data_IF_691327866681
#
_entry.id   IF_691327866681
#
_cell.length_a   1.000
_cell.length_b   1.000
_cell.length_c   1.000
_cell.angle_alpha   90.00
_cell.angle_beta   90.00
_cell.angle_gamma   90.00
#
_symmetry.space_group_name_H-M   'P 1'
#
loop_
_entity.id
_entity.type
_entity.pdbx_description
1 polymer ?
#
# COMPACT_ATOMS: atom_id res chain seq x y z
N UNK A 1 12.29 19.54 19.48
CA UNK A 1 11.07 18.82 19.66
C UNK A 1 11.14 17.98 20.27
N UNK A 2 9.63 17.96 21.47
CA UNK A 2 9.56 16.75 22.01
C UNK A 2 8.73 15.87 21.94
N UNK A 3 7.50 16.38 20.99
CA UNK A 3 6.24 15.48 20.13
C UNK A 3 6.13 16.36 18.78
N UNK A 4 5.53 15.78 17.69
CA UNK A 4 5.01 16.24 16.90
C UNK A 4 3.53 15.32 17.07
N UNK A 5 2.55 15.60 15.76
CA UNK A 5 1.50 15.61 15.13
C UNK A 5 1.37 15.96 13.56
N UNK A 6 0.86 15.55 12.74
CA UNK A 6 0.65 15.32 11.17
C UNK A 6 -0.87 15.64 11.70
N UNK A 7 -1.58 16.71 11.37
CA UNK A 7 -3.26 17.36 11.21
C UNK A 7 -3.54 16.79 9.55
N UNK A 8 -4.79 16.27 8.91
CA UNK A 8 -5.15 16.39 7.96
C UNK A 8 -6.48 15.76 7.78
N UNK A 9 -7.59 16.40 7.27
CA UNK A 9 -9.15 16.23 6.84
C UNK A 9 -8.96 14.70 6.41
N UNK A 10 -8.39 14.87 5.33
CA UNK A 10 -8.12 13.21 4.51
C UNK A 10 -8.29 11.83 5.69
N UNK A 11 -7.77 12.06 6.95
CA UNK A 11 -7.76 11.04 8.22
C UNK A 11 -8.45 10.79 8.99
N UNK A 12 -8.77 9.90 9.75
CA UNK A 12 -10.28 9.78 11.13
C UNK A 12 -9.54 10.75 12.07
N UNK A 13 -7.96 10.33 12.27
CA UNK A 13 -7.21 11.61 13.23
C UNK A 13 -6.22 11.70 12.87
N UNK A 14 -5.33 12.83 13.68
CA UNK A 14 -3.94 13.21 13.64
C UNK A 14 -2.84 11.73 13.53
N UNK A 15 -1.89 12.12 12.84
CA UNK A 15 -0.70 11.07 12.95
C UNK A 15 0.66 11.32 13.73
N UNK A 16 0.38 10.72 15.16
CA UNK A 16 1.16 11.22 16.17
C UNK A 16 3.19 10.86 15.86
N UNK A 17 3.97 11.25 16.06
CA UNK A 17 5.42 10.75 16.59
C UNK A 17 5.68 11.29 17.56
N UNK A 18 6.32 10.39 18.21
CA UNK A 18 7.47 10.68 19.20
C UNK A 18 8.71 9.90 19.15
N UNK A 19 9.75 10.70 19.87
CA UNK A 19 10.84 10.39 19.86
C UNK A 19 10.96 8.96 20.52
N UNK A 20 11.94 7.92 19.45
CA UNK A 20 12.16 6.36 20.11
C UNK A 20 12.46 6.21 21.49
N UNK A 21 13.58 7.00 21.67
CA UNK A 21 14.13 6.98 23.07
C UNK A 21 13.55 7.91 24.08
N UNK A 22 12.37 8.18 23.72
CA UNK A 22 11.92 9.73 24.33
C UNK A 22 12.95 10.90 24.56
N UNK A 23 13.77 11.19 24.02
CA UNK A 23 14.50 12.46 24.47
C UNK A 23 14.15 12.98 23.25
N UNK A 24 13.82 14.50 23.59
CA UNK A 24 13.51 15.55 22.31
C UNK A 24 14.41 15.27 21.57
N UNK A 25 13.85 15.35 20.15
CA UNK A 25 14.99 15.98 19.10
C UNK A 25 15.26 17.08 18.59
N UNK A 26 16.79 17.76 18.65
CA UNK A 26 17.07 18.89 18.56
C UNK A 26 16.92 19.31 17.14
N UNK A 27 16.47 20.24 16.79
CA UNK A 27 16.72 21.07 15.39
C UNK A 27 17.44 22.08 15.38
N UNK A 28 18.81 22.49 14.65
CA UNK A 28 19.46 23.23 14.85
C UNK A 28 19.00 24.72 13.45
N UNK A 29 19.23 25.77 13.78
CA UNK A 29 19.25 26.57 12.64
C UNK A 29 19.32 26.16 11.41
N UNK A 30 18.54 26.18 10.33
CA UNK A 30 18.80 26.07 9.06
C UNK A 30 19.02 24.48 9.01
N UNK A 31 19.13 23.32 9.79
CA UNK A 31 18.68 22.18 10.17
C UNK A 31 17.50 21.80 9.24
N UNK A 32 17.40 20.14 9.34
CA UNK A 32 16.51 19.40 8.52
C UNK A 32 16.28 18.19 9.58
N UNK A 33 15.15 17.85 9.93
CA UNK A 33 15.02 16.41 10.81
C UNK A 33 13.56 15.73 10.13
N UNK A 34 14.28 14.50 9.84
CA UNK A 34 12.63 13.65 9.10
C UNK A 34 11.94 12.97 10.72
N UNK A 35 10.60 12.90 10.30
CA UNK A 35 9.40 12.72 11.70
C UNK A 35 8.50 11.74 11.19
N UNK A 36 9.04 10.41 10.99
CA UNK A 36 8.20 9.39 10.79
C UNK A 36 7.01 9.51 11.29
N UNK A 37 5.53 9.29 10.78
CA UNK A 37 4.35 9.12 11.12
C UNK A 37 3.90 8.03 10.75
N UNK A 38 3.07 7.42 11.06
CA UNK A 38 1.47 6.06 10.97
C UNK A 38 0.49 6.75 10.56
N UNK A 39 0.19 6.69 9.28
CA UNK A 39 -1.29 7.38 8.77
C UNK A 39 -2.46 6.79 9.80
N UNK A 40 -3.16 7.35 10.11
CA UNK A 40 -4.37 6.62 10.43
C UNK A 40 -5.02 6.36 9.37
N UNK A 41 -6.11 5.61 9.63
CA UNK A 41 -6.98 5.11 8.59
C UNK A 41 -7.57 6.44 7.72
N UNK A 42 -7.79 6.38 6.45
CA UNK A 42 -8.64 7.52 5.54
C UNK A 42 -10.13 7.78 5.74
N UNK A 43 -10.09 8.85 6.10
CA UNK A 43 -11.68 9.26 5.87
C UNK A 43 -12.24 9.26 4.75
N UNK A 44 -12.59 8.10 3.96
CA UNK A 44 -12.99 7.58 2.82
C UNK A 44 -14.79 7.65 2.80
N UNK A 45 -15.27 8.58 1.31
CA UNK A 45 -16.47 8.90 1.54
C UNK A 45 -16.50 9.84 0.37
N UNK A 46 -18.05 10.16 0.16
CA UNK A 46 -18.45 11.20 -1.10
C UNK A 46 -18.36 12.76 -0.90
N UNK A 47 -17.73 13.02 0.02
CA UNK A 47 -16.80 14.43 0.26
C UNK A 47 -16.23 14.59 -0.18
N UNK A 48 -15.60 15.66 -0.75
CA UNK A 48 -14.54 16.07 -1.15
C UNK A 48 -13.39 16.13 -0.37
N UNK A 49 -12.19 15.15 -0.11
CA UNK A 49 -11.13 15.00 1.06
C UNK A 49 -10.83 16.65 1.67
N UNK A 50 -10.72 16.97 2.68
CA UNK A 50 -9.89 18.25 3.19
C UNK A 50 -8.16 18.07 3.27
N UNK A 51 -7.73 18.22 2.45
CA UNK A 51 -6.03 17.56 2.45
C UNK A 51 -5.68 19.13 2.53
N UNK A 52 -5.97 20.02 3.44
CA UNK A 52 -5.44 21.12 4.58
C UNK A 52 -4.94 20.52 5.70
N UNK A 53 -3.52 20.30 5.58
CA UNK A 53 -2.63 19.88 6.34
C UNK A 53 -1.70 20.89 7.38
N UNK A 54 -1.70 20.32 8.45
CA UNK A 54 -0.94 21.27 9.55
C UNK A 54 0.16 20.12 10.10
N UNK A 55 1.21 20.66 10.82
CA UNK A 55 2.02 19.80 11.50
C UNK A 55 2.20 20.76 13.10
N UNK A 56 1.60 20.20 13.85
CA UNK A 56 1.93 20.43 15.21
C UNK A 56 2.34 19.98 15.74
N UNK A 57 3.81 21.10 16.58
CA UNK A 57 5.28 20.78 17.03
C UNK A 57 4.98 20.94 18.82
N UNK A 58 5.46 20.27 19.85
CA UNK A 58 5.65 20.36 21.09
C UNK A 58 7.13 21.06 21.00
N UNK A 59 7.35 22.25 21.28
CA UNK A 59 8.78 22.28 21.42
C UNK A 59 8.89 22.57 23.21
N UNK A 60 10.22 22.25 23.70
CA UNK A 60 10.69 22.37 25.26
C UNK A 60 9.50 22.68 26.09
N UNK A 61 9.38 23.08 27.16
CA UNK A 61 8.44 22.57 28.61
C UNK A 61 7.12 23.14 27.82
N UNK A 62 6.25 22.65 26.66
CA UNK A 62 4.73 23.12 26.65
C UNK A 62 4.83 24.54 25.63
N UNK A 63 5.70 24.98 25.02
CA UNK A 63 5.22 25.76 23.52
C UNK A 63 4.94 24.56 22.50
N UNK A 64 3.40 25.18 22.07
CA UNK A 64 3.04 24.27 20.49
C UNK A 64 3.25 25.34 19.60
N UNK A 65 3.37 24.56 18.32
CA UNK A 65 3.44 25.25 16.85
C UNK A 65 2.49 24.87 16.33
N UNK A 66 1.64 25.21 15.10
CA UNK A 66 0.64 24.86 14.43
C UNK A 66 1.17 25.40 13.28
N UNK A 67 1.73 24.19 12.42
CA UNK A 67 2.86 25.27 10.88
C UNK A 67 1.65 24.49 9.85
N UNK A 68 1.26 25.12 8.90
CA UNK A 68 1.06 24.40 7.43
C UNK A 68 2.14 23.78 6.72
N UNK A 69 1.48 22.33 6.15
CA UNK A 69 2.20 21.76 5.78
C UNK A 69 2.36 21.08 4.32
N UNK A 70 3.59 21.18 3.47
CA UNK A 70 3.54 21.94 2.00
C UNK A 70 3.45 20.48 1.57
N UNK A 71 2.71 20.29 1.12
CA UNK A 71 2.73 18.64 -0.08
C UNK A 71 3.00 18.74 -1.62
N UNK A 72 4.44 19.41 -1.62
CA UNK A 72 4.47 19.51 -3.56
C UNK A 72 4.46 18.69 -4.35
N UNK A 73 4.11 17.32 -3.73
CA UNK A 73 4.30 16.16 -4.74
C UNK A 73 2.84 15.27 -4.66
N UNK A 74 1.63 16.29 -4.43
CA UNK A 74 0.78 15.21 -3.56
C UNK A 74 0.74 13.77 -2.90
N UNK A 75 1.71 13.80 -2.19
CA UNK A 75 1.59 12.12 -1.49
C UNK A 75 0.70 12.41 -0.66
N UNK A 76 0.06 13.02 0.24
CA UNK A 76 -1.07 12.64 0.83
C UNK A 76 -2.38 12.41 0.43
N UNK A 77 -2.65 13.63 -0.77
CA UNK A 77 -3.44 12.69 -1.97
C UNK A 77 -3.27 11.58 -2.48
N UNK A 78 -2.37 11.31 -2.70
CA UNK A 78 -2.46 9.71 -3.36
C UNK A 78 -1.99 8.42 -2.28
N UNK A 79 -1.61 8.71 -1.11
CA UNK A 79 -1.79 8.09 -0.16
C UNK A 79 -3.57 7.44 0.02
N UNK A 80 -4.04 8.56 0.20
CA UNK A 80 -5.21 8.69 0.85
C UNK A 80 -6.15 7.89 -0.21
N UNK A 81 -6.18 8.42 -1.25
CA UNK A 81 -6.64 7.75 -2.60
C UNK A 81 -6.30 6.02 -2.83
N UNK A 82 -5.21 5.49 -2.67
CA UNK A 82 -5.07 4.25 -2.45
C UNK A 82 -5.44 4.02 -1.12
N UNK A 83 -5.44 4.25 0.13
CA UNK A 83 -6.08 3.52 1.38
C UNK A 83 -7.89 3.27 0.76
N UNK A 84 -8.30 4.71 0.44
CA UNK A 84 -10.07 4.77 0.17
C UNK A 84 -10.24 3.22 -0.74
N UNK A 85 -9.14 3.42 -2.42
CA UNK A 85 -9.58 2.07 -2.84
C UNK A 85 -9.29 0.51 -2.46
N UNK A 86 -7.98 0.87 -1.28
CA UNK A 86 -8.21 -0.51 -0.39
C UNK A 86 -9.71 -0.93 -0.06
N UNK A 87 -9.94 0.30 1.05
CA UNK A 87 -10.85 0.03 1.62
C UNK A 87 -12.42 -0.32 1.06
N UNK A 88 -12.73 -0.11 -0.26
CA UNK A 88 -13.35 0.17 -1.37
C UNK A 88 -13.59 -1.68 -2.03
N UNK A 89 -12.11 -2.22 -1.83
CA UNK A 89 -12.06 -3.29 -2.31
C UNK A 89 -12.26 -4.50 -1.47
N UNK A 90 -11.79 -3.99 0.12
CA UNK A 90 -11.98 -4.75 0.72
C UNK A 90 -13.17 -5.23 1.34
N UNK A 91 -14.25 -4.00 1.14
CA UNK A 91 -15.58 -4.09 1.88
C UNK A 91 -16.26 -5.11 0.51
N UNK A 92 -15.64 -5.40 -0.62
CA UNK A 92 -16.50 -6.30 -1.70
C UNK A 92 -15.64 -8.15 -1.80
N UNK A 93 -14.25 -7.57 -1.48
CA UNK A 93 -13.80 -8.93 -1.65
C UNK A 93 -12.35 -8.85 -1.09
N UNK A 94 -11.60 -9.91 -0.53
CA UNK A 94 -10.11 -9.76 -0.04
C UNK A 94 -9.08 -10.67 -0.76
N UNK A 95 -7.79 -10.66 -1.23
CA UNK A 95 -7.31 -11.37 -1.65
C UNK A 95 -6.05 -11.19 -1.32
N UNK A 96 -5.69 -12.59 -1.33
CA UNK A 96 -4.34 -13.35 -0.84
C UNK A 96 -3.60 -14.20 -1.55
N UNK A 97 -2.06 -14.03 -1.61
CA UNK A 97 -1.22 -15.28 -2.37
C UNK A 97 -1.51 -15.91 -0.83
N UNK A 98 -1.23 -17.45 -1.65
CA UNK A 98 -1.15 -18.51 -0.82
C UNK A 98 -0.01 -18.72 -0.43
N UNK A 99 0.68 -19.43 1.16
CA UNK A 99 1.74 -19.36 1.31
C UNK A 99 2.85 -20.14 0.86
N UNK A 100 2.45 -21.03 -0.37
CA UNK A 100 3.13 -22.24 -0.71
C UNK A 100 3.21 -21.65 -2.20
N UNK A 101 4.44 -21.94 -2.34
CA UNK A 101 4.56 -21.77 -4.28
C UNK A 101 5.23 -23.58 -4.37
N UNK A 102 4.12 -23.65 -5.46
CA UNK A 102 4.30 -25.04 -6.06
C UNK A 102 5.49 -24.80 -7.01
N UNK A 103 6.25 -25.82 -7.35
CA UNK A 103 7.10 -25.60 -8.56
C UNK A 103 7.26 -27.40 -9.41
N UNK A 104 6.04 -26.63 -10.58
CA UNK A 104 6.51 -28.09 -11.91
C UNK A 104 7.47 -28.81 -11.74
N UNK A 105 7.26 -30.00 -12.69
CA UNK A 105 8.28 -30.59 -12.72
C UNK A 105 9.04 -30.63 -13.19
N UNK A 106 9.14 -29.53 -14.00
CA UNK A 106 9.94 -29.05 -14.81
C UNK A 106 10.76 -27.90 -14.67
N UNK A 107 10.65 -27.39 -12.96
CA UNK A 107 11.41 -26.87 -11.92
C UNK A 107 11.95 -25.85 -12.23
N UNK A 108 10.93 -24.97 -13.62
CA UNK A 108 10.97 -23.65 -14.39
C UNK A 108 9.64 -22.92 -13.82
N UNK A 109 8.51 -23.31 -13.82
CA UNK A 109 7.10 -23.48 -13.71
C UNK A 109 6.79 -23.00 -12.27
N UNK A 110 6.44 -22.07 -12.00
CA UNK A 110 5.79 -21.74 -10.48
C UNK A 110 4.38 -21.58 -10.76
N UNK A 111 3.39 -22.30 -9.99
CA UNK A 111 1.97 -22.21 -9.87
C UNK A 111 1.66 -20.96 -8.49
N UNK A 112 1.17 -19.97 -8.55
CA UNK A 112 1.00 -18.83 -7.93
C UNK A 112 -0.53 -19.18 -7.52
N UNK A 113 -0.72 -19.14 -6.27
CA UNK A 113 -2.07 -19.40 -5.96
C UNK A 113 -2.68 -18.02 -5.46
N UNK A 114 -3.88 -16.88 -6.09
CA UNK A 114 -4.30 -15.93 -5.44
C UNK A 114 -5.81 -16.36 -4.51
N UNK A 115 -5.70 -16.15 -3.87
CA UNK A 115 -7.20 -16.70 -2.75
C UNK A 115 -8.10 -15.38 -2.58
N UNK A 116 -9.59 -15.95 -3.38
CA UNK A 116 -10.51 -14.85 -3.40
C UNK A 116 -11.45 -14.94 -1.92
N UNK A 117 -11.99 -14.21 -1.46
CA UNK A 117 -12.58 -14.40 -0.28
C UNK A 117 -13.78 -12.95 -0.38
N UNK A 118 -15.12 -13.37 -0.83
CA UNK A 118 -16.00 -12.31 -0.71
C UNK A 118 -16.26 -11.94 0.74
N UNK A 119 -16.38 -10.91 0.80
CA UNK A 119 -16.95 -10.23 2.37
C UNK A 119 -18.21 -9.63 2.37
N UNK A 120 -18.57 -10.13 1.78
CA UNK A 120 -20.42 -9.73 2.04
C UNK A 120 -21.09 -8.56 2.20
N UNK A 121 -19.87 -7.42 1.55
CA UNK A 121 -20.43 -6.08 1.29
C UNK A 121 -21.63 -6.47 0.21
N UNK A 122 -21.55 -4.52 -0.60
CA UNK A 122 -22.00 -4.98 -1.97
C UNK A 122 -21.13 -4.40 -3.03
N UNK A 123 -21.66 -4.61 -4.44
CA UNK A 123 -21.01 -4.17 -5.45
C UNK A 123 -19.88 -5.27 -6.34
N UNK A 124 -19.04 -4.67 -6.95
CA UNK A 124 -18.01 -6.00 -7.48
C UNK A 124 -16.81 -4.88 -7.61
N UNK A 125 -15.79 -5.77 -7.91
CA UNK A 125 -14.20 -5.46 -8.02
C UNK A 125 -13.60 -6.19 -9.38
N UNK A 126 -13.06 -5.92 -10.21
CA UNK A 126 -11.92 -5.89 -10.91
C UNK A 126 -10.60 -5.75 -10.57
N UNK A 127 -9.92 -6.76 -10.72
CA UNK A 127 -8.29 -6.63 -10.76
C UNK A 127 -7.92 -7.08 -11.89
N UNK A 128 -7.36 -6.67 -12.59
CA UNK A 128 -6.44 -6.69 -13.62
C UNK A 128 -4.35 -7.23 -13.35
N UNK A 129 -4.46 -8.19 -13.92
CA UNK A 129 -3.05 -9.13 -13.35
C UNK A 129 -2.40 -8.88 -14.44
N UNK A 130 -1.22 -8.34 -14.58
CA UNK A 130 0.00 -7.93 -15.78
C UNK A 130 1.35 -8.68 -15.04
N UNK A 131 2.26 -8.79 -16.43
CA UNK A 131 3.37 -9.95 -15.75
C UNK A 131 4.35 -8.56 -14.96
N UNK A 132 5.19 -8.99 -14.49
CA UNK A 132 6.26 -8.12 -13.85
C UNK A 132 7.21 -8.31 -14.67
N UNK A 133 8.70 -7.56 -14.52
CA UNK A 133 10.06 -7.40 -14.94
C UNK A 133 10.47 -8.72 -14.87
N UNK A 134 10.35 -9.10 -13.86
CA UNK A 134 11.01 -10.97 -13.51
C UNK A 134 10.21 -12.05 -13.65
N UNK A 135 8.76 -12.31 -13.72
CA UNK A 135 7.70 -12.86 -13.84
C UNK A 135 7.15 -12.70 -15.13
N UNK A 136 6.60 -13.83 -16.17
CA UNK A 136 5.36 -13.49 -17.40
C UNK A 136 4.95 -15.14 -16.92
N UNK A 137 3.70 -14.70 -17.65
CA UNK A 137 2.88 -16.28 -18.03
C UNK A 137 3.91 -17.30 -18.98
N UNK A 138 3.33 -18.41 -18.23
CA UNK A 138 4.11 -19.77 -18.95
C UNK A 138 3.25 -19.45 -20.01
N UNK A 139 4.13 -20.12 -21.31
CA UNK A 139 3.93 -20.21 -23.37
C UNK A 139 2.28 -20.03 -23.25
N UNK A 140 1.75 -21.51 -22.68
CA UNK A 140 0.65 -22.29 -22.60
C UNK A 140 -0.26 -22.02 -22.01
N UNK A 141 -0.19 -20.88 -20.79
CA UNK A 141 -1.18 -20.76 -19.85
C UNK A 141 -1.09 -19.42 -19.44
N UNK A 142 -1.78 -18.73 -20.35
CA UNK A 142 -2.23 -17.34 -19.87
C UNK A 142 -2.64 -16.37 -19.47
N UNK A 143 -2.29 -15.51 -17.92
CA UNK A 143 -2.74 -15.00 -17.24
C UNK A 143 -4.26 -14.84 -17.17
N UNK A 144 -5.13 -14.66 -16.45
CA UNK A 144 -6.58 -14.23 -16.62
C UNK A 144 -6.16 -12.43 -16.84
N UNK A 145 -6.46 -11.65 -18.02
CA UNK A 145 -6.17 -10.43 -17.93
C UNK A 145 -7.13 -9.54 -17.24
N UNK A 146 -8.18 -10.07 -16.59
CA UNK A 146 -9.54 -9.46 -15.74
C UNK A 146 -9.62 -10.44 -14.81
N UNK A 147 -10.47 -10.36 -13.55
CA UNK A 147 -10.94 -11.16 -12.87
C UNK A 147 -11.91 -10.37 -11.80
N UNK A 148 -13.04 -10.82 -12.24
CA UNK A 148 -14.35 -9.73 -11.28
C UNK A 148 -14.64 -11.04 -10.14
N UNK A 149 -14.52 -10.12 -8.95
CA UNK A 149 -15.20 -10.49 -7.73
C UNK A 149 -16.92 -9.69 -7.51
N UNK A 150 -17.73 -10.40 -7.17
CA UNK A 150 -18.67 -10.10 -6.51
C UNK A 150 -18.84 -10.45 -4.77
N UNK A 151 -19.17 -9.32 -4.15
CA UNK A 151 -19.53 -9.67 -2.63
C UNK A 151 -20.23 -11.06 -2.33
N UNK A 152 -21.06 -11.58 -3.13
CA UNK A 152 -22.17 -12.10 -3.01
C UNK A 152 -21.49 -13.69 -3.70
N UNK A 153 -20.44 -13.67 -4.60
CA UNK A 153 -19.75 -14.49 -4.66
C UNK A 153 -19.31 -16.19 -3.42
N UNK A 154 -19.04 -17.15 -3.88
CA UNK A 154 -18.42 -17.80 -3.14
C UNK A 154 -16.63 -17.96 -3.10
N UNK A 155 -15.50 -18.08 -2.32
CA UNK A 155 -14.78 -18.01 -2.11
C UNK A 155 -14.07 -18.78 -3.06
N UNK A 156 -13.21 -18.37 -3.97
CA UNK A 156 -12.56 -19.06 -4.93
C UNK A 156 -10.80 -18.82 -5.49
N UNK A 157 -10.17 -19.72 -6.00
CA UNK A 157 -8.71 -19.64 -6.16
C UNK A 157 -8.43 -19.50 -7.59
N UNK A 158 -7.82 -17.99 -7.95
CA UNK A 158 -6.75 -18.17 -9.20
C UNK A 158 -6.03 -18.58 -9.36
N UNK A 159 -5.43 -19.64 -10.22
CA UNK A 159 -3.95 -20.20 -10.46
C UNK A 159 -3.47 -19.41 -11.47
N UNK A 160 -2.53 -19.12 -11.34
CA UNK A 160 -1.15 -18.20 -12.09
C UNK A 160 -0.06 -19.41 -12.42
N UNK A 161 0.27 -19.49 -13.61
CA UNK A 161 1.39 -20.53 -14.01
C UNK A 161 2.39 -19.48 -14.84
N UNK A 162 3.44 -19.37 -13.89
CA UNK A 162 3.99 -17.98 -13.87
C UNK A 162 5.70 -18.81 -14.12
N UNK A 163 6.66 -18.50 -15.20
CA UNK A 163 7.74 -18.46 -15.64
C UNK A 163 8.85 -16.88 -15.34
N UNK A 164 10.00 -17.31 -15.00
CA UNK A 164 11.31 -16.28 -14.96
C UNK A 164 11.27 -16.31 -16.22
N UNK A 165 10.83 -14.33 -16.43
CA UNK A 165 10.94 -13.69 -17.97
C UNK A 165 12.38 -13.41 -17.86
N UNK A 166 12.87 -12.84 -16.77
CA UNK A 166 14.52 -12.24 -16.49
C UNK A 166 15.00 -13.27 -15.67
N UNK A 167 16.62 -13.91 -15.80
CA UNK A 167 17.34 -14.48 -14.80
C UNK A 167 19.04 -14.23 -14.61
N UNK A 168 19.21 -13.21 -15.44
CA UNK A 168 20.34 -12.46 -15.15
C UNK A 168 20.27 -11.52 -13.91
N UNK A 169 21.70 -11.82 -13.53
CA UNK A 169 22.22 -10.96 -12.34
C UNK A 169 21.92 -9.76 -12.16
N UNK A 170 21.99 -8.80 -13.53
CA UNK A 170 21.67 -7.44 -13.44
C UNK A 170 19.59 -7.19 -13.20
N UNK A 171 19.38 -7.77 -13.76
CA UNK A 171 17.55 -7.91 -13.62
C UNK A 171 17.31 -7.96 -12.07
N UNK A 172 18.10 -9.42 -11.33
CA UNK A 172 17.58 -9.62 -10.05
C UNK A 172 18.13 -8.60 -9.25
N UNK A 173 19.74 -7.84 -9.83
CA UNK A 173 19.90 -6.47 -8.62
C UNK A 173 19.52 -5.26 -9.04
N UNK A 174 18.77 -5.32 -9.83
CA UNK A 174 17.64 -4.01 -10.01
C UNK A 174 16.13 -3.76 -9.12
N UNK A 175 15.68 -5.38 -8.89
CA UNK A 175 14.57 -5.75 -8.24
C UNK A 175 14.75 -5.49 -6.72
N UNK A 176 14.80 -4.28 -6.27
CA UNK A 176 15.05 -3.63 -4.79
C UNK A 176 14.20 -4.16 -4.18
N UNK A 177 12.89 -4.18 -4.69
CA UNK A 177 11.45 -4.12 -3.80
C UNK A 177 10.96 -5.59 -3.77
N UNK A 178 11.69 -6.74 -4.65
CA UNK A 178 11.10 -7.75 -4.78
C UNK A 178 10.15 -8.17 -5.65
N UNK A 179 9.92 -9.43 -5.86
CA UNK A 179 8.90 -9.35 -7.04
C UNK A 179 7.72 -9.35 -6.55
N UNK A 180 6.81 -8.70 -6.81
CA UNK A 180 5.51 -8.34 -6.83
C UNK A 180 4.78 -8.05 -7.43
N UNK A 181 3.42 -8.60 -7.44
CA UNK A 181 2.17 -9.27 -8.70
C UNK A 181 1.59 -8.04 -8.28
N UNK A 182 1.34 -6.73 -9.09
CA UNK A 182 0.44 -6.01 -9.55
C UNK A 182 -0.69 -6.14 -9.09
N UNK A 183 -1.96 -5.95 -8.47
CA UNK A 183 -3.37 -6.28 -8.52
C UNK A 183 -4.09 -4.76 -8.46
#
# INVERSE_FOLDING_TARGET
ISAAQLESGAYSGPAPWTPADGDATTLRPGGRVALPVNLPEAACGDSEADFDTHVRLAIGTGRELLLPAEDPYGTIAQAHGQDCLQQEVDAVASFALAPDLEVAADGRTAVVRIRVTPNGGSGSVRVRIDSTTLLSEAPDHPWPREVAAEAADEASVIELQAVPARCDAHGLAEDKAGTRFPL
#
